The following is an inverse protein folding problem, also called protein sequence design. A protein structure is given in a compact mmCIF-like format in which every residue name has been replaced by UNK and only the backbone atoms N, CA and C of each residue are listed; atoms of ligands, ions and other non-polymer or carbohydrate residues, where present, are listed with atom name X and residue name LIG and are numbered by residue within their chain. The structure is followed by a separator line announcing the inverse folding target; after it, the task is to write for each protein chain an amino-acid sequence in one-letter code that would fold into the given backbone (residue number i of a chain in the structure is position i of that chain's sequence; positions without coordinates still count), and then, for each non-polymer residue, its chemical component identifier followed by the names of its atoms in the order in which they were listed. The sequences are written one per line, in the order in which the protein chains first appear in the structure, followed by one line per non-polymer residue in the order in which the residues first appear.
data_IF_612691987074
#
_entry.id   IF_612691987074
#
_cell.length_a   1.000
_cell.length_b   1.000
_cell.length_c   1.000
_cell.angle_alpha   90.00
_cell.angle_beta   90.00
_cell.angle_gamma   90.00
#
_symmetry.space_group_name_H-M   'P 1'
#
loop_
_entity.id
_entity.type
_entity.pdbx_description
1 polymer ?
#
# COMPACT_ATOMS: atom_id res chain seq x y z
N UNK A 1 2.62 23.36 -7.04
CA UNK A 1 2.34 21.85 -6.67
C UNK A 1 3.74 21.57 -6.27
N UNK A 2 4.33 21.37 -5.15
CA UNK A 2 5.41 20.98 -4.86
C UNK A 2 5.85 19.45 -5.87
N UNK A 3 6.32 19.27 -6.80
CA UNK A 3 6.47 18.41 -7.60
C UNK A 3 7.90 17.67 -6.53
N UNK A 4 8.58 18.11 -6.32
CA UNK A 4 9.64 17.44 -5.18
C UNK A 4 8.95 16.82 -4.32
N UNK A 5 7.69 16.63 -4.08
CA UNK A 5 6.69 15.37 -2.63
C UNK A 5 6.35 14.55 -3.39
N UNK A 6 5.88 14.40 -4.63
CA UNK A 6 5.42 13.46 -5.48
C UNK A 6 7.25 12.27 -5.81
N UNK A 7 7.93 13.24 -6.00
CA UNK A 7 9.00 12.45 -6.34
C UNK A 7 9.63 11.37 -5.60
N UNK A 8 9.91 12.44 -4.35
CA UNK A 8 9.65 11.85 -2.87
C UNK A 8 8.77 10.54 -2.45
N UNK A 9 7.79 10.29 -3.02
CA UNK A 9 6.64 9.69 -2.68
C UNK A 9 6.88 8.49 -3.62
N UNK A 10 7.22 8.89 -4.81
CA UNK A 10 7.91 8.26 -5.78
C UNK A 10 9.00 7.08 -5.27
N UNK A 11 10.13 7.63 -4.94
CA UNK A 11 11.06 6.98 -4.59
C UNK A 11 10.69 5.89 -3.10
N UNK A 12 10.08 6.78 -2.07
CA UNK A 12 10.01 5.80 -0.84
C UNK A 12 8.66 4.77 -1.89
N UNK A 13 7.79 5.05 -2.19
CA UNK A 13 7.25 3.94 -2.56
C UNK A 13 7.85 2.37 -3.46
N UNK A 14 8.75 3.24 -4.22
CA UNK A 14 9.97 2.15 -4.65
C UNK A 14 10.43 1.37 -4.12
N UNK A 15 11.01 1.83 -3.16
CA UNK A 15 12.25 1.25 -1.63
C UNK A 15 11.31 0.42 -0.88
N UNK A 16 9.79 0.71 -0.52
CA UNK A 16 8.96 -0.35 -0.17
C UNK A 16 8.52 -1.31 -0.60
N UNK A 17 7.97 -1.11 -1.80
CA UNK A 17 7.83 -2.02 -2.99
C UNK A 17 8.75 -3.16 -3.16
N UNK A 18 9.92 -2.54 -3.11
CA UNK A 18 10.83 -3.43 -3.30
C UNK A 18 11.43 -4.38 -2.20
N UNK A 19 11.34 -3.60 -1.15
CA UNK A 19 11.83 -4.21 -0.01
C UNK A 19 10.69 -5.00 0.76
N UNK A 20 8.91 -5.10 0.90
CA UNK A 20 8.20 -5.96 0.70
C UNK A 20 8.29 -7.25 -0.12
N UNK A 21 8.89 -6.84 -1.30
CA UNK A 21 9.17 -8.18 -2.67
C UNK A 21 10.39 -8.85 -2.04
N UNK A 22 11.12 -8.24 -1.49
CA UNK A 22 12.50 -9.33 -0.93
C UNK A 22 11.87 -9.95 0.31
N UNK A 23 11.32 -9.65 1.35
CA UNK A 23 10.50 -10.14 2.28
C UNK A 23 9.38 -10.95 1.99
N UNK A 24 8.33 -10.32 0.68
CA UNK A 24 7.70 -11.78 0.26
C UNK A 24 8.25 -12.75 -0.20
N UNK A 25 9.29 -12.78 -1.19
CA UNK A 25 10.40 -13.74 -1.57
C UNK A 25 11.20 -14.92 0.03
N UNK A 26 11.23 -13.85 0.68
CA UNK A 26 12.00 -14.69 1.58
C UNK A 26 11.41 -15.36 2.47
N UNK A 27 9.71 -15.09 2.84
CA UNK A 27 8.87 -15.58 3.55
C UNK A 27 7.71 -16.88 2.20
N UNK A 28 8.22 -17.23 1.81
CA UNK A 28 7.21 -17.43 0.76
C UNK A 28 5.22 -17.34 0.75
N UNK A 29 5.36 -15.21 0.73
CA UNK A 29 4.58 -15.05 0.70
C UNK A 29 4.22 -14.60 -0.68
N UNK A 30 3.74 -15.77 -1.63
CA UNK A 30 3.69 -15.21 -2.71
C UNK A 30 1.95 -15.96 -2.84
N UNK A 31 1.09 -15.65 -3.90
CA UNK A 31 0.41 -15.25 -4.79
C UNK A 31 0.32 -16.14 -6.01
N UNK A 32 -0.14 -17.63 -5.86
CA UNK A 32 -0.62 -18.78 -6.76
C UNK A 32 -1.39 -18.85 -7.48
N UNK A 33 -1.19 -18.31 -9.04
CA UNK A 33 -1.99 -18.56 -10.18
C UNK A 33 -3.33 -19.66 -9.78
N UNK A 34 -4.70 -19.08 -10.01
CA UNK A 34 -5.98 -20.17 -10.07
C UNK A 34 -6.57 -19.61 -11.08
N UNK A 35 -7.68 -20.22 -11.16
CA UNK A 35 -8.73 -20.28 -12.54
C UNK A 35 -9.26 -19.21 -12.65
N UNK A 36 -9.05 -17.61 -12.05
CA UNK A 36 -9.21 -16.22 -12.10
C UNK A 36 -8.03 -15.50 -12.27
N UNK A 37 -6.92 -16.12 -12.12
CA UNK A 37 -5.59 -15.08 -12.37
C UNK A 37 -5.56 -15.16 -14.18
N UNK A 38 -4.75 -13.87 -13.78
CA UNK A 38 -4.13 -13.27 -15.18
C UNK A 38 -2.75 -13.47 -15.22
N UNK A 39 -2.01 -13.53 -13.99
CA UNK A 39 -0.67 -14.08 -13.94
C UNK A 39 -0.55 -15.88 -14.26
N UNK A 40 0.23 -16.46 -15.14
CA UNK A 40 1.13 -17.46 -14.81
C UNK A 40 1.99 -17.56 -14.45
N UNK A 41 2.57 -16.92 -13.34
CA UNK A 41 3.74 -17.32 -12.57
C UNK A 41 3.28 -16.89 -10.78
N UNK A 42 3.59 -17.32 -10.16
CA UNK A 42 3.02 -16.66 -8.96
C UNK A 42 4.07 -15.40 -8.33
N UNK A 43 3.44 -14.61 -7.94
CA UNK A 43 3.26 -13.17 -7.92
C UNK A 43 4.00 -12.71 -6.01
N UNK A 44 4.83 -12.27 -5.82
CA UNK A 44 4.56 -11.83 -4.26
C UNK A 44 3.49 -10.71 -4.20
N UNK A 45 2.97 -11.30 -3.07
CA UNK A 45 1.83 -10.62 -2.80
C UNK A 45 2.25 -9.38 -1.31
N UNK A 46 1.40 -8.53 -1.02
CA UNK A 46 1.36 -7.27 -0.16
C UNK A 46 1.84 -6.20 -0.83
N UNK A 47 1.95 -6.16 -2.06
CA UNK A 47 2.22 -4.57 -2.56
C UNK A 47 1.33 -3.60 -2.20
N UNK A 48 0.27 -3.64 -2.11
CA UNK A 48 -0.60 -2.66 -1.93
C UNK A 48 -0.21 -1.86 -0.06
N UNK A 49 0.77 -2.18 0.62
CA UNK A 49 0.90 -2.27 2.23
C UNK A 49 2.31 -0.59 1.72
N UNK A 50 3.02 -0.92 0.48
CA UNK A 50 3.82 0.32 0.13
C UNK A 50 2.91 1.12 -0.16
N UNK A 51 1.65 1.02 -1.42
CA UNK A 51 0.96 2.47 -1.30
C UNK A 51 0.71 2.71 0.23
N UNK A 52 -0.22 2.50 0.69
CA UNK A 52 -0.72 2.86 1.99
C UNK A 52 0.54 3.70 3.29
N UNK A 53 1.30 3.26 3.20
CA UNK A 53 2.25 3.52 4.03
C UNK A 53 3.44 5.29 3.13
N UNK A 54 3.15 5.06 2.48
CA UNK A 54 3.35 6.61 1.36
C UNK A 54 2.87 7.55 1.06
N UNK A 55 1.66 6.70 1.15
CA UNK A 55 -0.01 7.62 1.11
C UNK A 55 0.10 8.23 2.50
N UNK A 56 -0.50 7.81 3.38
CA UNK A 56 -0.22 8.42 4.89
C UNK A 56 0.65 9.04 5.15
N UNK A 57 1.90 8.75 5.15
CA UNK A 57 3.63 9.79 5.44
C UNK A 57 3.43 11.13 4.63
N UNK A 58 2.27 10.94 3.22
CA UNK A 58 2.49 12.32 2.72
C UNK A 58 1.30 12.97 2.94
N UNK A 59 -0.46 12.46 3.60
CA UNK A 59 -0.78 13.28 4.29
C UNK A 59 -0.15 14.06 5.59
N UNK A 60 0.03 13.30 6.42
CA UNK A 60 0.84 13.59 7.44
C UNK A 60 2.09 14.53 7.41
N UNK A 61 2.31 14.81 6.02
CA UNK A 61 3.23 15.79 5.87
C UNK A 61 2.45 17.10 5.53
N UNK A 62 1.54 16.47 4.24
CA UNK A 62 1.00 18.21 4.16
C UNK A 62 0.19 18.81 5.19
N UNK A 63 -0.28 17.96 6.58
CA UNK A 63 -0.77 18.55 7.64
C UNK A 63 -0.01 18.82 8.12
N UNK A 64 1.56 18.60 8.17
CA UNK A 64 2.62 19.32 8.95
C UNK A 64 2.83 20.73 8.43
N UNK A 65 2.80 20.41 7.12
CA UNK A 65 3.00 22.01 6.45
C UNK A 65 1.57 23.33 6.50
N UNK A 66 0.24 22.54 7.48
CA UNK A 66 -0.99 23.61 7.21
C UNK A 66 -1.19 23.20 5.90
N UNK A 67 -1.09 22.66 4.56
CA UNK A 67 -1.92 23.17 3.42
C UNK A 67 -2.67 21.63 3.41
N UNK A 68 -3.08 20.93 4.55
CA UNK A 68 -4.21 20.08 4.34
C UNK A 68 -4.95 20.33 6.56
N UNK A 69 -5.55 20.57 6.18
CA UNK A 69 -7.09 20.47 7.61
C UNK A 69 -6.28 19.42 8.62
N UNK A 70 -5.97 19.08 9.54
CA UNK A 70 -5.79 18.13 10.04
C UNK A 70 -7.03 17.20 11.02
N UNK A 71 -8.46 17.05 10.46
CA UNK A 71 -9.48 16.79 10.30
C UNK A 71 -9.92 15.87 9.30
N UNK A 72 -9.17 16.34 7.99
CA UNK A 72 -9.14 15.91 6.48
C UNK A 72 -8.50 14.62 6.93
N UNK A 73 -7.02 15.18 7.56
CA UNK A 73 -5.75 13.97 7.36
C UNK A 73 -6.21 12.84 7.81
N UNK A 74 -6.78 13.40 9.62
CA UNK A 74 -7.23 12.03 10.14
C UNK A 74 -8.21 11.28 9.82
N UNK A 75 -9.46 12.06 9.24
CA UNK A 75 -10.37 11.35 8.57
C UNK A 75 -10.03 10.08 7.42
N UNK A 76 -9.16 10.64 5.98
CA UNK A 76 -8.63 10.12 5.20
C UNK A 76 -7.84 9.20 5.58
N UNK A 77 -7.05 9.38 6.53
CA UNK A 77 -5.98 8.31 7.24
C UNK A 77 -6.55 7.23 7.65
N UNK A 78 -7.54 7.09 8.76
CA UNK A 78 -8.36 6.66 9.10
C UNK A 78 -9.22 5.10 8.28
N UNK A 79 -10.06 6.24 7.66
CA UNK A 79 -10.46 5.37 6.04
C UNK A 79 -9.90 4.28 5.82
N UNK A 80 -8.98 4.95 4.76
CA UNK A 80 -7.88 4.45 4.45
C UNK A 80 -6.94 3.66 4.93
N UNK A 81 -6.97 3.42 6.40
CA UNK A 81 -6.54 1.99 7.00
C UNK A 81 -7.41 1.52 7.17
N UNK A 82 -8.88 1.36 6.95
CA UNK A 82 -9.69 0.61 7.61
C UNK A 82 -9.80 -0.44 6.02
N UNK A 83 -9.89 0.40 4.64
CA UNK A 83 -9.71 0.02 3.00
C UNK A 83 -8.70 -0.44 3.29
N UNK A 84 -7.62 -0.31 4.08
CA UNK A 84 -6.18 -1.30 3.45
C UNK A 84 -6.61 -2.69 4.56
N UNK A 85 -7.33 -2.50 5.32
CA UNK A 85 -7.26 -3.57 6.59
C UNK A 85 -8.22 -4.42 5.59
N UNK A 86 -9.59 -4.30 5.51
CA UNK A 86 -10.26 -5.06 4.93
C UNK A 86 -9.64 -5.59 3.70
N UNK A 87 -9.36 -4.78 2.77
CA UNK A 87 -9.02 -5.12 1.24
C UNK A 87 -7.52 -6.30 1.73
N UNK A 88 -6.73 -6.19 2.95
CA UNK A 88 -5.76 -7.10 3.08
C UNK A 88 -6.37 -8.78 3.30
N UNK A 89 -7.61 -8.16 4.36
CA UNK A 89 -8.48 -9.56 5.06
C UNK A 89 -9.08 -10.72 4.43
N UNK A 90 -9.40 -9.57 3.14
CA UNK A 90 -10.04 -10.09 1.68
C UNK A 90 -9.09 -10.72 1.16
N UNK A 91 -8.05 -10.25 0.68
CA UNK A 91 -6.78 -10.92 0.34
C UNK A 91 -6.42 -12.06 0.90
N UNK A 92 -6.02 -12.52 1.95
CA UNK A 92 -5.58 -13.51 3.15
C UNK A 92 -7.15 -14.23 3.36
N UNK A 93 -8.46 -14.28 3.63
CA UNK A 93 -9.38 -14.71 3.35
C UNK A 93 -9.79 -15.42 2.46
N UNK A 94 -9.73 -16.87 2.99
CA UNK A 94 -9.85 -17.84 2.10
C UNK A 94 -11.65 -17.96 1.44
N UNK A 95 -12.19 -16.72 0.98
CA UNK A 95 -13.46 -16.42 0.29
C UNK A 95 -13.05 -17.39 -0.53
N UNK A 96 -13.66 -18.88 -0.59
CA UNK A 96 -14.20 -19.60 -1.38
C UNK A 96 -15.48 -19.06 -2.81
N UNK A 97 -15.06 -18.22 -3.46
CA UNK A 97 -16.06 -18.05 -3.97
C UNK A 97 -15.83 -19.38 -4.99
#
# INVERSE_FOLDING_TARGET
MPWWLLFLAFVLAWILTGALRRYALARNVMDVPNARSSHKIPTPRGGGISFVITFVAGMLFLGMTGALAWQAVMGIAVAGAWIALIGFLDDHGHIQA
#
